data_IF_503679422841
#
_entry.id   IF_503679422841
#
_cell.length_a   1.000
_cell.length_b   1.000
_cell.length_c   1.000
_cell.angle_alpha   90.00
_cell.angle_beta   90.00
_cell.angle_gamma   90.00
#
_symmetry.space_group_name_H-M   'P 1'
#
loop_
_entity.id
_entity.type
_entity.pdbx_description
1 polymer ?
#
# COMPACT_ATOMS: atom_id res chain seq x y z
N UNK A 1 6.31 24.11 18.02
CA UNK A 1 6.57 23.46 16.23
C UNK A 1 4.89 22.76 16.17
N UNK A 2 4.36 23.47 15.21
CA UNK A 2 3.42 23.04 14.70
C UNK A 2 3.41 21.32 14.77
N UNK A 3 2.72 20.76 15.26
CA UNK A 3 2.37 18.94 15.13
C UNK A 3 2.70 18.34 13.65
N UNK A 4 1.77 19.79 12.62
CA UNK A 4 1.63 18.88 11.68
C UNK A 4 2.78 19.33 10.41
N UNK A 5 3.68 20.09 10.89
CA UNK A 5 4.86 20.47 10.77
C UNK A 5 5.80 19.66 10.74
N UNK A 6 5.64 19.27 11.91
CA UNK A 6 6.71 18.16 12.80
C UNK A 6 6.24 16.78 11.34
N UNK A 7 4.91 16.27 11.67
CA UNK A 7 5.18 15.28 10.74
C UNK A 7 5.62 15.47 9.46
N UNK A 8 5.30 16.65 8.99
CA UNK A 8 5.67 16.85 7.36
C UNK A 8 6.78 16.96 7.00
N UNK A 9 8.04 17.50 7.97
CA UNK A 9 9.34 17.40 8.26
C UNK A 9 9.90 15.92 8.03
N UNK A 10 9.21 15.36 8.90
CA UNK A 10 9.68 13.78 9.44
C UNK A 10 9.36 13.13 8.04
N UNK A 11 8.58 13.31 7.59
CA UNK A 11 8.25 12.79 6.55
C UNK A 11 9.29 12.84 5.03
N UNK A 12 9.53 14.19 5.10
CA UNK A 12 10.51 14.59 4.09
C UNK A 12 12.21 14.06 4.57
N UNK A 13 12.10 13.69 5.62
CA UNK A 13 13.26 13.17 6.24
C UNK A 13 12.94 11.83 5.81
N UNK A 14 12.22 10.80 5.91
CA UNK A 14 11.96 9.57 5.79
C UNK A 14 12.10 9.51 4.14
N UNK A 15 11.77 10.03 3.23
CA UNK A 15 11.52 9.97 1.79
C UNK A 15 12.85 10.21 1.55
N UNK A 16 13.99 11.06 1.76
CA UNK A 16 15.10 10.92 1.80
C UNK A 16 15.98 9.87 2.17
N UNK A 17 15.91 8.74 3.24
CA UNK A 17 16.18 8.19 3.67
C UNK A 17 15.72 6.53 3.39
N UNK A 18 14.78 6.33 2.05
CA UNK A 18 14.17 5.73 1.57
C UNK A 18 13.37 4.65 2.67
N UNK A 19 12.86 5.33 3.79
CA UNK A 19 12.46 4.96 4.89
C UNK A 19 10.41 5.19 4.75
N UNK A 20 10.21 4.19 3.49
CA UNK A 20 9.02 4.62 2.65
C UNK A 20 7.66 4.37 4.06
N UNK A 21 7.93 3.22 4.72
CA UNK A 21 7.13 2.60 6.01
C UNK A 21 6.86 3.60 6.90
N UNK A 22 7.96 4.24 7.59
CA UNK A 22 7.98 5.40 8.41
C UNK A 22 7.43 6.69 7.78
N UNK A 23 7.57 6.89 6.54
CA UNK A 23 6.85 8.40 5.97
C UNK A 23 5.48 7.59 6.00
N UNK A 24 4.77 6.63 5.48
CA UNK A 24 3.29 6.36 5.82
C UNK A 24 2.91 6.70 7.34
N UNK A 25 3.71 6.30 8.04
CA UNK A 25 3.01 6.28 9.46
C UNK A 25 3.46 8.08 9.74
N UNK A 26 4.36 8.80 9.78
CA UNK A 26 4.39 10.20 9.80
C UNK A 26 3.09 11.10 9.21
N UNK A 27 2.95 10.38 7.42
CA UNK A 27 1.86 11.60 6.57
C UNK A 27 0.57 10.44 7.98
N UNK A 28 0.62 9.92 8.31
CA UNK A 28 -1.12 9.10 9.02
C UNK A 28 -1.17 9.92 9.91
N UNK A 29 -0.28 10.56 10.98
CA UNK A 29 -0.27 11.39 11.79
C UNK A 29 -0.40 12.78 11.59
N UNK A 30 -0.01 13.38 10.44
CA UNK A 30 -0.15 14.22 9.95
C UNK A 30 -1.64 14.55 9.87
N UNK A 31 -2.78 13.87 9.38
CA UNK A 31 -4.04 13.39 8.84
C UNK A 31 -4.81 13.65 10.11
N UNK A 32 -4.38 13.18 11.44
CA UNK A 32 -4.96 12.68 12.53
C UNK A 32 -4.53 13.54 13.31
N UNK A 33 -3.62 14.54 12.99
CA UNK A 33 -3.32 15.36 14.35
C UNK A 33 -4.27 17.29 14.19
N UNK A 34 -4.99 16.96 13.00
CA UNK A 34 -5.84 18.57 12.79
C UNK A 34 -7.30 17.84 12.52
N UNK A 35 -8.32 18.62 13.05
CA UNK A 35 -9.79 19.04 12.88
C UNK A 35 -9.96 19.10 11.33
N UNK A 36 -8.91 19.64 10.21
CA UNK A 36 -9.53 19.02 9.12
C UNK A 36 -8.23 18.66 7.88
N UNK A 37 -8.71 17.28 7.88
CA UNK A 37 -7.74 16.35 7.40
C UNK A 37 -7.33 16.68 5.72
N UNK A 38 -7.70 17.96 5.60
CA UNK A 38 -7.69 18.51 4.21
C UNK A 38 -5.80 18.35 3.89
N UNK A 39 -5.43 17.61 2.79
CA UNK A 39 -3.95 18.06 2.34
C UNK A 39 -3.61 18.82 1.40
N UNK A 40 -2.44 19.15 2.07
CA UNK A 40 -1.52 20.77 0.68
C UNK A 40 -1.55 19.64 -0.48
N UNK A 41 -0.99 20.11 -1.70
CA UNK A 41 -0.55 19.37 -3.06
C UNK A 41 0.77 19.22 -2.76
N UNK A 42 1.88 19.32 -1.82
CA UNK A 42 2.75 19.03 -1.56
C UNK A 42 2.69 17.67 -0.17
N UNK A 43 1.98 17.91 0.50
CA UNK A 43 1.53 16.81 1.58
C UNK A 43 0.84 15.46 0.85
N UNK A 44 0.13 15.43 -0.56
CA UNK A 44 -0.70 14.83 -1.14
C UNK A 44 0.48 14.09 -1.94
N UNK A 45 1.22 14.72 -2.48
CA UNK A 45 2.52 13.92 -3.12
C UNK A 45 3.06 13.05 -2.10
N UNK A 46 3.84 13.65 -1.45
CA UNK A 46 4.71 13.02 -0.41
C UNK A 46 3.50 11.58 0.27
N UNK A 47 2.13 11.95 0.95
CA UNK A 47 1.57 10.56 0.70
C UNK A 47 2.09 9.70 -0.12
N UNK A 48 1.53 9.95 -1.62
CA UNK A 48 1.49 8.60 -2.76
C UNK A 48 3.37 8.45 -3.00
N UNK A 49 4.26 9.15 -2.98
CA UNK A 49 5.38 8.65 -2.99
C UNK A 49 5.37 7.98 -1.55
N UNK A 50 5.15 7.79 -0.30
CA UNK A 50 5.21 6.89 0.42
C UNK A 50 4.89 5.84 0.32
N UNK A 51 3.16 5.74 -0.06
CA UNK A 51 2.85 4.99 -0.50
C UNK A 51 3.23 3.50 -1.50
N UNK A 52 3.52 4.62 -2.43
CA UNK A 52 4.14 3.66 -3.84
C UNK A 52 5.39 2.75 -3.60
N UNK A 53 6.09 3.70 -2.86
CA UNK A 53 7.49 3.13 -2.38
C UNK A 53 7.68 1.91 -1.40
N UNK A 54 6.60 2.53 -0.72
CA UNK A 54 5.96 1.13 0.24
C UNK A 54 5.73 -0.04 -0.18
N UNK A 55 4.72 -0.19 -1.35
CA UNK A 55 3.73 -1.05 -1.66
C UNK A 55 4.47 -1.94 -3.17
N UNK A 56 4.99 -1.48 -3.92
CA UNK A 56 5.40 -1.63 -4.91
C UNK A 56 6.48 -2.41 -4.75
N UNK A 57 7.42 -2.30 -4.00
CA UNK A 57 8.65 -3.26 -4.01
C UNK A 57 7.92 -5.03 -3.03
N UNK A 58 6.88 -4.88 -1.98
CA UNK A 58 6.24 -6.42 -1.79
C UNK A 58 5.53 -6.95 -2.59
N UNK A 59 4.64 -5.86 -3.44
CA UNK A 59 3.77 -6.45 -4.68
C UNK A 59 5.05 -7.47 -5.66
N UNK A 60 6.22 -6.59 -5.68
CA UNK A 60 6.97 -7.37 -6.85
C UNK A 60 7.90 -8.39 -6.26
N UNK A 61 8.18 -8.72 -4.89
CA UNK A 61 8.73 -9.69 -4.38
C UNK A 61 7.31 -10.98 -4.04
N UNK A 62 6.35 -10.64 -4.11
CA UNK A 62 5.05 -11.47 -3.94
C UNK A 62 4.82 -12.49 -5.47
N UNK A 63 4.80 -11.54 -6.35
CA UNK A 63 5.07 -12.15 -7.89
C UNK A 63 6.30 -13.04 -7.69
N UNK A 64 7.38 -12.85 -7.27
CA UNK A 64 8.69 -13.45 -7.73
C UNK A 64 8.43 -14.44 -6.94
N UNK A 65 8.12 -14.78 -5.73
CA UNK A 65 7.82 -15.46 -5.16
C UNK A 65 6.31 -17.09 -5.53
N UNK A 66 5.86 -15.96 -6.00
CA UNK A 66 4.81 -16.89 -6.45
C UNK A 66 5.35 -17.81 -7.96
N UNK A 67 6.10 -17.23 -8.55
CA UNK A 67 6.94 -17.57 -9.92
C UNK A 67 7.46 -18.51 -9.18
N UNK A 68 8.24 -18.70 -8.20
CA UNK A 68 9.38 -19.74 -8.09
C UNK A 68 8.71 -20.76 -7.11
N UNK A 69 7.34 -21.13 -6.50
CA UNK A 69 6.49 -21.80 -6.22
C UNK A 69 5.91 -22.69 -7.36
N UNK A 70 5.69 -21.99 -8.30
CA UNK A 70 5.00 -22.84 -9.32
C UNK A 70 6.30 -23.40 -10.12
N UNK A 71 7.57 -22.73 -10.18
CA UNK A 71 8.41 -23.59 -10.63
C UNK A 71 9.48 -24.84 -10.03
N UNK A 72 9.28 -24.42 -8.31
CA UNK A 72 9.69 -25.69 -7.70
C UNK A 72 8.97 -26.73 -7.62
N UNK A 73 9.96 -27.97 -7.63
CA UNK A 73 9.12 -29.04 -7.53
C UNK A 73 9.75 -29.99 -6.29
N UNK A 74 10.49 -29.23 -5.02
CA UNK A 74 10.98 -29.89 -4.14
C UNK A 74 9.63 -29.42 -2.36
N UNK A 75 9.03 -29.93 -1.97
CA UNK A 75 7.79 -30.41 -1.55
C UNK A 75 8.06 -29.27 -0.30
N UNK A 76 9.64 -29.39 0.35
CA UNK A 76 9.83 -28.72 1.97
C UNK A 76 10.14 -27.44 1.09
N UNK A 77 10.66 -27.23 0.28
CA UNK A 77 11.03 -26.14 0.04
C UNK A 77 9.68 -25.02 -0.41
N UNK A 78 9.04 -25.49 -1.42
CA UNK A 78 7.53 -25.35 -1.31
C UNK A 78 6.42 -24.75 -0.23
N UNK A 79 6.72 -26.03 0.40
CA UNK A 79 6.23 -25.54 2.01
C UNK A 79 6.71 -24.20 2.42
N UNK A 80 8.05 -24.21 2.56
CA UNK A 80 8.33 -22.99 3.58
C UNK A 80 8.03 -21.31 2.22
N UNK A 81 8.12 -21.86 1.27
CA UNK A 81 7.96 -20.81 0.14
C UNK A 81 6.46 -20.04 0.41
N UNK A 82 5.16 -21.28 0.09
CA UNK A 82 3.59 -20.71 0.18
C UNK A 82 3.65 -20.20 2.18
N UNK A 83 4.55 -20.61 3.13
CA UNK A 83 4.69 -20.22 4.53
C UNK A 83 5.06 -18.42 4.33
N UNK A 84 5.80 -18.52 3.29
CA UNK A 84 6.53 -16.80 2.87
C UNK A 84 5.50 -16.07 2.63
N UNK A 85 4.72 -16.46 1.36
CA UNK A 85 3.72 -16.19 0.60
C UNK A 85 2.32 -15.29 1.06
N UNK A 86 2.39 -16.43 2.57
CA UNK A 86 1.07 -15.60 3.12
C UNK A 86 1.58 -14.84 4.20
N UNK A 87 2.57 -15.09 4.78
CA UNK A 87 3.30 -13.77 5.52
C UNK A 87 3.13 -12.24 4.75
N UNK A 88 3.45 -12.47 3.38
CA UNK A 88 3.96 -11.36 2.75
C UNK A 88 2.28 -10.90 2.26
N UNK A 89 1.39 -11.91 2.02
CA UNK A 89 0.02 -11.64 1.76
C UNK A 89 -0.82 -10.68 2.78
N UNK A 90 -0.48 -11.10 4.12
CA UNK A 90 -0.86 -10.24 4.89
C UNK A 90 -0.59 -9.02 5.26
N UNK A 91 0.81 -8.91 5.28
CA UNK A 91 1.22 -7.60 5.63
C UNK A 91 0.62 -6.82 4.08
N UNK A 92 0.65 -6.86 3.38
CA UNK A 92 0.58 -6.23 1.88
C UNK A 92 -0.93 -6.12 1.82
N UNK A 93 -2.03 -6.55 2.50
CA UNK A 93 -3.73 -6.67 2.83
C UNK A 93 -3.62 -5.75 4.21
N UNK A 94 -2.84 -5.49 5.11
CA UNK A 94 -2.86 -4.66 5.97
C UNK A 94 -2.29 -3.33 5.85
N UNK A 95 -1.47 -3.19 4.81
CA UNK A 95 -0.84 -1.61 4.24
C UNK A 95 -2.31 -1.20 3.47
N UNK A 96 -2.67 -2.11 2.39
CA UNK A 96 -3.76 -1.72 1.36
C UNK A 96 -5.22 -1.16 2.34
N UNK A 97 -4.98 -1.98 3.50
CA UNK A 97 -6.74 -1.52 4.34
C UNK A 97 -6.27 -0.05 5.16
N UNK A 98 -4.82 -0.12 6.03
CA UNK A 98 -4.43 1.25 6.47
C UNK A 98 -4.78 2.66 5.26
N UNK A 99 -4.36 2.13 3.94
CA UNK A 99 -4.37 3.34 3.51
C UNK A 99 -6.03 4.02 2.71
N UNK A 100 -6.53 2.44 2.52
CA UNK A 100 -7.65 2.67 2.22
C UNK A 100 -8.66 3.51 3.31
N UNK A 101 -8.56 3.15 4.55
CA UNK A 101 -8.86 4.09 6.01
C UNK A 101 -8.58 5.74 5.40
N UNK A 102 -7.22 5.84 5.29
CA UNK A 102 -6.75 7.05 5.85
C UNK A 102 -7.91 7.83 4.13
N UNK A 103 -7.46 7.32 2.82
CA UNK A 103 -8.00 7.71 1.75
C UNK A 103 -9.96 8.00 2.14
N UNK A 104 -10.31 7.21 2.92
CA UNK A 104 -11.62 7.17 3.18
C UNK A 104 -11.81 8.55 3.81
N UNK A 105 -11.27 8.52 5.22
CA UNK A 105 -11.38 9.87 6.09
C UNK A 105 -10.82 11.38 5.17
N UNK A 106 -9.74 10.94 4.47
CA UNK A 106 -9.57 12.02 3.30
C UNK A 106 -10.90 12.62 2.39
N UNK A 107 -11.76 11.42 1.94
CA UNK A 107 -12.77 11.71 1.11
C UNK A 107 -13.69 12.34 1.72
N UNK A 108 -14.48 11.97 3.00
CA UNK A 108 -14.96 12.66 3.48
C UNK A 108 -14.92 14.24 3.89
N UNK A 109 -13.78 14.84 3.68
CA UNK A 109 -14.00 16.51 3.23
C UNK A 109 -14.91 16.94 2.46
N UNK A 110 -15.69 17.60 3.01
CA UNK A 110 -16.91 18.45 1.97
C UNK A 110 -16.32 19.75 1.25
N UNK A 111 -15.07 20.11 1.72
CA UNK A 111 -14.16 20.88 0.83
C UNK A 111 -13.39 20.24 -0.34
N UNK A 112 -13.10 19.30 -0.52
CA UNK A 112 -12.55 18.66 -1.49
C UNK A 112 -12.65 19.13 -2.91
N UNK A 113 -11.59 19.37 -3.97
CA UNK A 113 -11.67 19.54 -4.97
C UNK A 113 -12.58 18.51 -6.13
N UNK A 114 -13.06 18.53 -7.10
CA UNK A 114 -12.91 17.14 -7.72
C UNK A 114 -11.99 16.63 -8.12
N UNK A 115 -10.78 17.41 -8.41
CA UNK A 115 -9.58 17.01 -9.03
C UNK A 115 -8.96 15.70 -7.77
N UNK A 116 -9.15 16.54 -6.35
CA UNK A 116 -8.66 15.79 -5.25
C UNK A 116 -9.44 14.68 -5.27
N UNK A 117 -11.08 14.47 -5.17
CA UNK A 117 -11.87 13.47 -4.92
C UNK A 117 -11.64 12.23 -6.07
N UNK A 118 -11.19 12.94 -7.43
CA UNK A 118 -10.65 11.96 -8.75
C UNK A 118 -9.39 11.28 -8.07
N UNK A 119 -8.69 11.82 -7.48
CA UNK A 119 -6.93 11.49 -7.07
C UNK A 119 -7.38 10.17 -6.06
N UNK A 120 -8.25 11.04 -4.86
CA UNK A 120 -8.11 10.07 -3.81
C UNK A 120 -9.00 8.50 -4.14
N UNK A 121 -10.37 8.48 -5.26
CA UNK A 121 -10.85 7.47 -5.83
C UNK A 121 -9.92 6.72 -6.44
N UNK A 122 -8.85 6.85 -7.59
CA UNK A 122 -8.19 6.04 -8.17
C UNK A 122 -7.15 5.40 -7.41
N UNK A 123 -6.66 5.85 -5.52
CA UNK A 123 -5.99 5.21 -4.95
C UNK A 123 -6.61 4.53 -4.35
N UNK A 124 -8.03 4.47 -4.26
CA UNK A 124 -9.15 3.22 -3.72
C UNK A 124 -9.27 2.26 -4.47
N UNK A 125 -9.07 2.27 -6.06
CA UNK A 125 -9.24 1.47 -6.84
C UNK A 125 -8.20 0.52 -6.96
N UNK A 126 -6.41 1.44 -7.34
CA UNK A 126 -5.57 0.91 -7.17
C UNK A 126 -5.24 -0.07 -5.82
N UNK A 127 -5.91 0.28 -4.98
CA UNK A 127 -5.53 -0.54 -3.37
C UNK A 127 -6.37 -2.13 -4.01
N UNK A 128 -8.14 -1.77 -4.44
CA UNK A 128 -8.63 -2.74 -4.02
C UNK A 128 -8.35 -3.65 -4.95
N UNK A 129 -7.27 -3.14 -6.40
CA UNK A 129 -6.94 -4.37 -7.87
C UNK A 129 -5.71 -4.86 -6.90
N UNK A 130 -4.94 -4.15 -5.85
CA UNK A 130 -3.87 -5.47 -5.37
C UNK A 130 -4.49 -6.21 -4.70
N UNK A 131 -5.45 -5.74 -3.80
CA UNK A 131 -5.88 -7.24 -2.83
C UNK A 131 -6.97 -8.17 -3.63
N UNK A 132 -7.05 -7.80 -5.04
CA UNK A 132 -7.88 -8.82 -5.87
C UNK A 132 -6.66 -9.45 -6.76
N UNK A 133 -5.39 -9.11 -6.63
CA UNK A 133 -4.47 -9.78 -7.42
C UNK A 133 -3.69 -11.11 -6.21
N UNK A 134 -3.91 -10.43 -5.29
CA UNK A 134 -3.80 -11.12 -4.16
C UNK A 134 -4.60 -12.37 -3.65
N UNK A 135 -5.82 -12.56 -3.96
CA UNK A 135 -6.89 -13.49 -4.25
C UNK A 135 -6.51 -14.35 -5.34
N UNK A 136 -6.48 -13.81 -6.73
CA UNK A 136 -6.49 -14.99 -7.49
C UNK A 136 -5.11 -15.73 -7.45
N UNK A 137 -3.79 -15.14 -6.78
CA UNK A 137 -3.10 -16.83 -6.87
C UNK A 137 -3.13 -17.70 -5.70
N UNK A 138 -4.57 -17.18 -4.89
CA UNK A 138 -4.73 -18.55 -3.92
C UNK A 138 -5.46 -19.34 -4.69
N UNK A 139 -5.75 -19.67 -5.81
CA UNK A 139 -5.93 -20.66 -6.39
C UNK A 139 -4.84 -21.32 -7.68
N UNK A 140 -4.61 -22.44 -7.21
CA UNK A 140 -3.76 -23.55 -7.65
C UNK A 140 -3.84 -23.49 -9.57
N UNK A 141 -3.24 -22.67 -9.84
CA UNK A 141 -3.27 -23.15 -11.47
C UNK A 141 -3.52 -24.56 -12.09
N UNK A 142 -4.47 -24.88 -11.80
CA UNK A 142 -4.49 -26.69 -12.32
C UNK A 142 -5.33 -26.69 -13.52
N UNK A 143 -6.13 -25.60 -13.71
CA UNK A 143 -7.05 -25.76 -15.48
C UNK A 143 -6.52 -24.49 -15.93
N UNK A 144 -5.15 -24.79 -16.96
CA UNK A 144 -5.22 -24.07 -17.71
C UNK A 144 -4.36 -24.74 -19.22
N UNK A 145 -4.69 -25.75 -19.09
CA UNK A 145 -4.54 -27.14 -20.32
C UNK A 145 -5.45 -27.73 -20.54
N UNK A 146 -6.49 -27.44 -20.84
CA UNK A 146 -7.69 -28.55 -21.77
C UNK A 146 -8.43 -27.24 -22.48
N UNK A 147 -7.83 -27.07 -23.36
CA UNK A 147 -8.70 -26.44 -24.96
C UNK A 147 -8.55 -27.11 -25.86
#
# INVERSE_FOLDING_TARGET
MNTREYHKTKAKLYDHLDMFPNMVESISQLISSENDPKLSTEERNLFSVAFKNTIDPMRTAFRQLSRLRDTNTEEVTCEIISEVLNQQKEEIVKICNKISDIVRTLLLNDQLTDENRVFYCKMIGDYLRYKAELKTEDYPRTLHGLS
#
